data_IF_690305809093
#
_entry.id   IF_690305809093
#
_cell.length_a   1.000
_cell.length_b   1.000
_cell.length_c   1.000
_cell.angle_alpha   90.00
_cell.angle_beta   90.00
_cell.angle_gamma   90.00
#
_symmetry.space_group_name_H-M   'P 1'
#
loop_
_entity.id
_entity.type
_entity.pdbx_description
1 polymer ?
#
# COMPACT_ATOMS: atom_id res chain seq x y z
N UNK A 1 -7.65 26.90 40.31
CA UNK A 1 -6.86 25.57 40.08
C UNK A 1 -7.26 25.32 38.77
N UNK A 2 -6.72 25.76 37.87
CA UNK A 2 -7.43 25.53 36.05
C UNK A 2 -6.80 23.99 35.91
N UNK A 3 -8.05 23.29 34.98
CA UNK A 3 -8.58 21.92 34.54
C UNK A 3 -7.92 22.17 33.47
N UNK A 4 -6.95 21.58 33.05
CA UNK A 4 -6.53 21.57 31.60
C UNK A 4 -6.54 20.00 30.92
N UNK A 5 -7.51 20.61 29.75
CA UNK A 5 -8.22 19.55 29.33
C UNK A 5 -7.29 18.83 28.34
N UNK A 6 -6.15 17.67 27.93
CA UNK A 6 -5.10 17.34 27.39
C UNK A 6 -5.63 16.95 26.10
N UNK A 7 -5.95 17.17 24.83
CA UNK A 7 -5.99 17.27 23.46
C UNK A 7 -6.47 15.98 23.12
N UNK A 8 -7.45 15.28 22.74
CA UNK A 8 -7.68 14.41 22.20
C UNK A 8 -7.86 14.48 20.97
N UNK A 9 -6.52 14.53 19.90
CA UNK A 9 -6.90 14.73 18.42
C UNK A 9 -8.18 14.35 18.29
N UNK A 10 -9.16 14.61 17.02
CA UNK A 10 -9.98 14.60 16.99
C UNK A 10 -10.15 12.76 16.44
N UNK A 11 -11.13 12.19 16.35
CA UNK A 11 -11.10 10.79 15.64
C UNK A 11 -11.59 11.40 14.23
N UNK A 12 -10.52 10.76 12.89
CA UNK A 12 -10.48 10.79 11.74
C UNK A 12 -11.36 10.05 11.48
N UNK A 13 -12.46 10.96 11.05
CA UNK A 13 -14.07 10.76 10.20
C UNK A 13 -13.53 10.09 9.06
N UNK A 14 -13.40 8.59 8.58
CA UNK A 14 -13.29 7.97 7.26
C UNK A 14 -13.84 8.86 6.10
N UNK A 15 -13.34 9.83 5.72
CA UNK A 15 -13.67 10.24 4.72
C UNK A 15 -13.68 9.27 3.90
N UNK A 16 -14.29 9.45 2.59
CA UNK A 16 -14.01 8.58 1.22
C UNK A 16 -13.17 9.29 0.28
N UNK A 17 -11.86 9.53 1.07
CA UNK A 17 -10.94 10.17 0.27
C UNK A 17 -9.48 8.93 0.16
N UNK A 18 -9.05 9.02 -0.54
CA UNK A 18 -7.82 7.98 -0.82
C UNK A 18 -6.73 8.31 0.07
N UNK A 19 -6.27 7.76 1.03
CA UNK A 19 -5.09 8.29 1.95
C UNK A 19 -3.54 8.25 1.33
N UNK A 20 -3.61 9.31 1.60
CA UNK A 20 -2.46 9.82 1.47
C UNK A 20 -0.79 10.21 2.63
N UNK A 21 0.54 9.23 2.25
CA UNK A 21 1.21 9.48 3.70
C UNK A 21 2.25 10.03 2.44
N UNK A 22 2.93 11.13 3.04
CA UNK A 22 4.01 12.17 2.20
C UNK A 22 5.85 11.60 2.58
N UNK A 23 6.58 11.42 2.04
CA UNK A 23 7.70 11.07 2.52
C UNK A 23 8.42 12.07 4.38
N UNK A 24 8.05 11.40 4.76
CA UNK A 24 9.36 12.10 6.01
C UNK A 24 10.32 12.14 6.23
N UNK A 25 11.11 12.98 6.50
CA UNK A 25 12.68 13.37 6.68
C UNK A 25 13.16 12.11 7.76
N UNK A 26 14.12 11.32 7.33
CA UNK A 26 14.44 10.24 8.31
C UNK A 26 15.49 11.05 9.34
N UNK A 27 15.20 11.86 10.65
CA UNK A 27 16.22 11.94 10.93
C UNK A 27 16.41 10.83 12.21
N UNK A 28 17.82 10.43 12.77
CA UNK A 28 18.50 10.02 13.55
C UNK A 28 17.73 10.18 14.84
N UNK A 29 17.30 8.83 15.75
CA UNK A 29 16.79 9.03 17.13
C UNK A 29 18.07 9.80 17.45
N UNK A 30 17.58 10.91 18.74
CA UNK A 30 18.58 11.07 19.57
C UNK A 30 18.38 10.04 20.74
N UNK A 31 19.94 10.06 21.15
CA UNK A 31 19.96 9.15 22.26
C UNK A 31 18.82 8.90 23.67
N UNK A 32 18.14 10.33 23.42
CA UNK A 32 16.86 10.71 24.59
C UNK A 32 15.30 10.05 24.20
N UNK A 33 15.44 10.54 22.74
CA UNK A 33 14.18 9.41 21.49
C UNK A 33 14.57 7.45 22.18
N UNK A 34 15.64 7.21 21.70
CA UNK A 34 16.15 5.85 21.99
C UNK A 34 15.99 5.37 23.45
N UNK A 35 16.18 5.96 24.72
CA UNK A 35 15.34 5.78 25.74
C UNK A 35 14.10 6.30 26.11
N UNK A 36 13.20 7.03 25.55
CA UNK A 36 12.28 7.35 26.01
C UNK A 36 11.23 6.00 25.34
N UNK A 37 11.88 5.78 24.33
CA UNK A 37 10.84 4.35 23.80
C UNK A 37 10.88 2.96 24.58
N UNK A 38 12.38 2.72 25.30
CA UNK A 38 12.33 1.83 25.92
C UNK A 38 11.70 1.93 27.42
N UNK A 39 11.66 2.88 27.88
CA UNK A 39 10.61 3.55 29.21
C UNK A 39 9.51 3.33 28.90
N UNK A 40 8.55 3.98 27.35
CA UNK A 40 7.11 3.15 27.34
C UNK A 40 6.71 1.72 27.11
N UNK A 41 7.78 0.99 26.89
CA UNK A 41 7.26 -0.99 26.90
C UNK A 41 7.36 -1.13 28.26
N UNK A 42 8.17 -0.53 28.99
CA UNK A 42 8.19 -1.15 30.53
C UNK A 42 7.13 -0.49 31.65
N UNK A 43 6.35 0.59 30.86
CA UNK A 43 5.04 0.38 31.92
C UNK A 43 4.22 -0.44 31.25
N UNK A 44 3.84 -1.45 32.14
CA UNK A 44 2.47 -2.22 32.16
C UNK A 44 1.20 -1.66 31.19
N UNK A 45 0.80 -2.18 29.94
CA UNK A 45 -0.33 -1.91 29.21
C UNK A 45 -1.35 -2.03 29.53
N UNK A 46 -1.73 -1.58 31.25
CA UNK A 46 -2.99 -1.88 31.63
C UNK A 46 -4.23 -0.89 31.33
N UNK A 47 -3.80 0.51 29.94
CA UNK A 47 -4.63 1.09 29.61
C UNK A 47 -4.80 1.31 28.53
N UNK A 48 -4.18 0.88 27.39
CA UNK A 48 -4.41 0.86 25.97
C UNK A 48 -5.35 -0.28 26.12
N UNK A 49 -6.87 0.44 25.65
CA UNK A 49 -7.99 -0.45 24.97
C UNK A 49 -7.77 -1.10 24.03
N UNK A 50 -7.61 -2.19 23.21
CA UNK A 50 -7.33 -3.61 22.70
C UNK A 50 -7.29 -2.52 21.29
N UNK A 51 -5.95 -2.70 20.85
CA UNK A 51 -5.35 -1.50 19.65
C UNK A 51 -6.00 -3.34 18.71
N UNK A 52 -6.45 -2.98 17.80
CA UNK A 52 -6.90 -3.75 17.04
C UNK A 52 -5.71 -4.62 16.63
N UNK A 53 -5.91 -5.95 17.26
CA UNK A 53 -5.07 -7.24 16.37
C UNK A 53 -5.65 -7.70 15.50
N UNK A 54 -6.57 -6.89 14.58
CA UNK A 54 -7.47 -7.45 13.58
C UNK A 54 -6.25 -6.95 12.03
N UNK A 55 -5.32 -5.66 12.50
CA UNK A 55 -4.89 -5.00 11.32
C UNK A 55 -3.05 -5.86 11.19
N UNK A 56 -3.14 -6.75 11.47
CA UNK A 56 -1.62 -7.31 10.99
C UNK A 56 -1.21 -7.45 10.08
N UNK A 57 -0.10 -6.39 9.15
CA UNK A 57 0.52 -7.19 8.26
C UNK A 57 0.88 -8.43 7.93
N UNK A 58 0.40 -9.57 7.07
CA UNK A 58 0.87 -10.69 7.20
C UNK A 58 2.51 -10.79 6.21
N UNK A 59 2.05 -10.05 5.26
CA UNK A 59 3.02 -10.00 4.11
C UNK A 59 2.83 -8.51 3.26
N UNK A 60 4.00 -8.25 2.70
CA UNK A 60 4.34 -6.77 1.80
C UNK A 60 4.95 -6.98 0.57
N UNK A 61 4.31 -6.52 -0.64
CA UNK A 61 5.37 -6.72 -1.72
C UNK A 61 5.61 -5.44 -2.67
N UNK A 62 6.44 -5.08 -2.77
CA UNK A 62 6.99 -3.87 -3.85
C UNK A 62 6.77 -4.80 -5.40
N UNK A 63 5.94 -4.22 -6.51
CA UNK A 63 5.83 -4.37 -7.93
C UNK A 63 5.72 -3.12 -8.43
N UNK A 64 6.89 -3.06 -9.74
CA UNK A 64 7.24 -2.02 -10.50
C UNK A 64 6.54 -2.12 -11.53
N UNK A 65 5.55 -1.04 -11.69
CA UNK A 65 4.35 -0.66 -13.14
C UNK A 65 5.46 -0.09 -14.51
N UNK A 66 5.80 -0.62 -15.46
CA UNK A 66 6.19 -0.02 -16.61
C UNK A 66 5.13 0.31 -17.19
N UNK A 67 4.66 1.73 -16.97
CA UNK A 67 3.84 2.39 -18.27
C UNK A 67 3.78 2.40 -19.57
N UNK A 68 3.14 1.59 -20.23
CA UNK A 68 3.36 1.13 -21.61
C UNK A 68 4.14 2.13 -22.52
N UNK A 69 5.60 2.21 -22.62
CA UNK A 69 6.22 2.96 -23.38
C UNK A 69 5.54 3.26 -24.89
N UNK A 70 4.99 2.49 -25.01
CA UNK A 70 4.06 2.66 -26.50
C UNK A 70 3.08 4.18 -26.66
N UNK A 71 3.19 4.68 -25.47
CA UNK A 71 2.18 6.05 -25.39
C UNK A 71 3.35 6.97 -25.77
N UNK A 72 4.12 6.51 -25.38
CA UNK A 72 5.62 7.86 -25.58
C UNK A 72 6.29 8.00 -26.81
N UNK A 73 6.32 6.33 -27.58
CA UNK A 73 7.37 6.28 -28.31
C UNK A 73 6.64 7.51 -29.46
N UNK A 74 6.06 8.05 -29.64
CA UNK A 74 5.73 9.02 -30.92
C UNK A 74 6.43 10.49 -30.62
N UNK A 75 6.92 10.91 -29.42
CA UNK A 75 7.32 12.39 -29.26
C UNK A 75 8.54 12.08 -27.99
N UNK A 76 9.77 12.33 -28.18
CA UNK A 76 10.97 12.34 -27.49
C UNK A 76 11.57 11.29 -26.64
N UNK A 77 12.28 10.88 -27.36
CA UNK A 77 13.53 9.61 -27.13
C UNK A 77 14.12 9.55 -25.89
N UNK A 78 13.84 10.74 -24.94
CA UNK A 78 14.79 11.23 -23.79
C UNK A 78 14.18 11.64 -22.44
N UNK A 79 12.76 11.19 -22.20
CA UNK A 79 12.02 10.98 -21.25
C UNK A 79 11.76 9.75 -20.72
N UNK A 80 13.20 9.31 -19.49
CA UNK A 80 12.86 8.23 -18.86
C UNK A 80 11.56 9.20 -18.40
N UNK A 81 10.14 7.78 -18.73
CA UNK A 81 8.95 8.42 -17.38
C UNK A 81 9.31 7.75 -16.25
N UNK A 82 9.05 8.13 -15.37
CA UNK A 82 9.36 7.95 -13.68
C UNK A 82 8.54 7.11 -13.59
N UNK A 83 8.94 6.03 -13.09
CA UNK A 83 8.61 4.23 -13.08
C UNK A 83 7.95 4.85 -11.49
N UNK A 84 6.43 3.91 -11.41
CA UNK A 84 5.57 3.63 -9.91
C UNK A 84 5.75 3.19 -9.56
N UNK A 85 6.12 2.85 -8.21
CA UNK A 85 6.41 1.57 -7.34
C UNK A 85 5.29 1.35 -6.71
N UNK A 86 4.43 -0.14 -6.48
CA UNK A 86 3.01 -0.04 -6.46
C UNK A 86 3.89 -1.06 -4.98
N UNK A 87 2.99 -0.86 -3.98
CA UNK A 87 3.51 -1.46 -2.65
C UNK A 87 1.98 -1.75 -2.35
N UNK A 88 2.19 -3.27 -2.25
CA UNK A 88 0.93 -4.17 -1.80
C UNK A 88 1.03 -4.82 -0.46
N UNK A 89 0.29 -4.25 0.64
CA UNK A 89 -0.17 -4.92 1.99
C UNK A 89 -1.09 -5.96 1.98
N UNK A 90 -0.40 -7.39 2.60
CA UNK A 90 -1.65 -8.43 2.94
C UNK A 90 -2.22 -8.44 4.18
N UNK A 91 -3.22 -7.90 4.87
CA UNK A 91 -3.19 -8.39 6.28
C UNK A 91 -4.16 -9.26 6.57
N UNK A 92 -4.41 -9.68 7.91
CA UNK A 92 -5.43 -10.79 8.57
C UNK A 92 -6.73 -10.21 6.99
N UNK A 93 -7.43 -9.36 7.06
CA UNK A 93 -8.81 -9.00 7.03
C UNK A 93 -8.54 -8.62 5.83
N UNK A 94 -7.35 -8.72 4.85
CA UNK A 94 -7.88 -7.85 3.46
C UNK A 94 -6.53 -7.47 2.92
N UNK A 95 -6.41 -6.69 1.81
CA UNK A 95 -5.27 -5.78 1.45
C UNK A 95 -5.26 -4.52 1.28
N UNK A 96 -4.43 -3.83 1.28
CA UNK A 96 -3.96 -2.40 0.63
C UNK A 96 -2.99 -2.08 -0.19
N UNK A 97 -3.61 -1.68 -1.53
CA UNK A 97 -2.45 -1.11 -2.58
C UNK A 97 -2.05 -0.03 -2.52
N UNK A 98 -1.17 0.62 -2.34
CA UNK A 98 -0.53 1.94 -2.69
C UNK A 98 0.79 2.32 -3.56
N UNK A 99 0.32 3.34 -4.77
CA UNK A 99 1.19 4.06 -5.38
C UNK A 99 2.76 5.08 -4.41
N UNK A 100 3.44 4.82 -5.19
CA UNK A 100 4.40 5.05 -4.55
C UNK A 100 5.07 5.67 -5.94
N UNK A 101 5.10 7.41 -6.22
CA UNK A 101 5.78 8.06 -7.13
C UNK A 101 7.15 8.10 -7.07
N UNK A 102 7.97 8.77 -8.27
CA UNK A 102 9.14 9.14 -8.14
C UNK A 102 9.16 10.39 -7.21
N UNK A 103 8.06 11.27 -6.39
CA UNK A 103 8.22 12.10 -5.47
C UNK A 103 8.47 11.28 -3.93
N UNK A 104 7.93 10.14 -4.09
CA UNK A 104 7.96 9.18 -2.48
C UNK A 104 6.48 9.59 -2.16
N UNK A 105 5.36 10.06 -2.50
CA UNK A 105 4.05 10.48 -1.90
C UNK A 105 3.87 9.18 -2.47
N UNK A 106 3.36 8.19 -1.11
CA UNK A 106 2.46 7.42 -1.48
C UNK A 106 0.90 7.54 -1.14
N UNK A 107 0.44 6.64 -1.77
CA UNK A 107 -1.39 6.74 -2.20
C UNK A 107 -1.73 5.82 -2.24
N UNK A 108 -2.85 5.97 -1.61
CA UNK A 108 -3.81 4.58 -1.55
C UNK A 108 -4.84 4.63 -2.81
N UNK A 109 -4.37 3.13 -3.88
CA UNK A 109 -5.07 2.83 -4.51
C UNK A 109 -6.65 1.72 -4.44
N UNK A 110 -6.66 1.25 -3.71
CA UNK A 110 -7.15 0.17 -2.93
C UNK A 110 -7.39 -0.48 -2.27
N UNK A 111 -8.83 -0.14 -1.13
CA UNK A 111 -8.80 -1.23 0.01
C UNK A 111 -9.83 -2.31 0.07
N UNK A 112 -9.15 -3.44 0.09
CA UNK A 112 -10.03 -4.86 0.12
C UNK A 112 -10.24 -5.72 1.24
N UNK A 113 -10.90 -5.14 1.83
CA UNK A 113 -11.37 -6.04 3.43
C UNK A 113 -12.36 -7.17 3.07
N UNK A 114 -12.33 -8.04 2.41
CA UNK A 114 -13.04 -9.49 2.45
C UNK A 114 -11.99 -10.75 2.84
N UNK A 115 -11.37 -10.26 4.04
CA UNK A 115 -11.03 -11.98 4.55
C UNK A 115 -9.31 -11.93 3.97
N UNK A 116 -8.65 -12.40 4.70
CA UNK A 116 -7.12 -12.87 4.27
C UNK A 116 -6.88 -13.18 3.37
N UNK A 117 -6.06 -12.25 2.27
CA UNK A 117 -5.16 -12.62 1.00
C UNK A 117 -3.64 -13.51 1.22
N UNK A 118 -3.88 -14.72 0.63
CA UNK A 118 -2.71 -15.20 0.48
C UNK A 118 -1.32 -14.59 -0.38
N UNK A 119 -1.77 -14.85 -1.26
CA UNK A 119 -1.35 -14.33 -2.88
C UNK A 119 -2.36 -13.08 -3.55
N UNK A 120 -1.35 -12.24 -4.04
CA UNK A 120 -1.98 -10.96 -5.46
C UNK A 120 -0.83 -10.99 -5.94
N UNK A 121 -0.87 -11.01 -7.34
CA UNK A 121 -0.65 -10.47 -8.85
C UNK A 121 -1.03 -9.48 -9.67
N UNK A 122 -0.69 -8.48 -9.77
CA UNK A 122 -0.45 -7.34 -10.52
C UNK A 122 -0.64 -8.35 -12.20
N UNK A 123 -1.46 -8.87 -13.32
CA UNK A 123 -1.19 -9.16 -14.30
C UNK A 123 -0.14 -8.39 -15.31
N UNK A 124 0.60 -8.66 -16.08
CA UNK A 124 1.18 -8.07 -17.18
C UNK A 124 0.66 -8.22 -17.95
N UNK A 125 0.87 -6.68 -19.05
CA UNK A 125 0.35 -6.55 -20.64
C UNK A 125 0.56 -7.80 -21.51
N UNK A 126 -0.16 -8.65 -21.97
CA UNK A 126 0.31 -9.39 -22.62
C UNK A 126 0.78 -8.66 -24.27
N UNK A 127 2.30 -9.42 -23.96
CA UNK A 127 2.87 -9.46 -25.42
C UNK A 127 2.79 -9.94 -26.68
N UNK A 128 2.68 -9.33 -27.56
CA UNK A 128 2.19 -10.20 -28.71
C UNK A 128 3.14 -11.09 -29.24
N UNK A 129 3.23 -12.65 -28.85
CA UNK A 129 3.75 -13.68 -29.48
C UNK A 129 3.42 -14.23 -30.77
N UNK A 130 4.25 -13.78 -31.80
CA UNK A 130 4.18 -14.48 -33.11
C UNK A 130 2.82 -13.42 -33.60
N UNK A 131 2.78 -13.95 -35.37
CA UNK A 131 1.65 -13.37 -36.26
C UNK A 131 0.12 -13.09 -35.81
N UNK A 132 0.58 -14.12 -34.68
CA UNK A 132 -0.94 -14.02 -34.41
C UNK A 132 -1.50 -12.75 -33.30
N UNK A 133 -2.30 -11.60 -34.12
CA UNK A 133 -2.72 -10.47 -33.39
C UNK A 133 -4.02 -10.90 -32.48
N UNK A 134 -3.79 -11.55 -31.11
CA UNK A 134 -4.69 -12.03 -30.15
C UNK A 134 -4.80 -11.16 -29.68
N UNK A 135 -5.74 -10.01 -29.96
CA UNK A 135 -5.72 -8.76 -29.39
C UNK A 135 -6.26 -8.70 -27.97
N UNK A 136 -5.66 -8.35 -26.87
CA UNK A 136 -6.23 -7.88 -25.41
C UNK A 136 -7.04 -7.85 -25.07
N UNK A 137 -8.53 -8.45 -24.99
CA UNK A 137 -9.91 -8.30 -24.78
C UNK A 137 -10.44 -7.50 -23.47
N UNK A 138 -9.31 -7.94 -22.56
CA UNK A 138 -9.19 -6.63 -21.36
C UNK A 138 -8.32 -5.50 -21.56
N UNK A 139 -7.93 -4.97 -22.52
CA UNK A 139 -7.17 -4.06 -22.59
C UNK A 139 -7.69 -2.49 -22.09
N UNK A 140 -9.13 -1.98 -22.24
CA UNK A 140 -9.21 -1.23 -21.32
C UNK A 140 -9.75 -0.99 -19.66
N UNK A 141 -9.57 -2.50 -19.53
CA UNK A 141 -9.51 -2.63 -17.62
C UNK A 141 -8.45 -2.69 -17.12
N UNK A 142 -6.90 -2.80 -18.13
CA UNK A 142 -5.78 -2.88 -17.36
C UNK A 142 -5.47 -1.86 -16.28
N UNK A 143 -5.06 -1.57 -14.94
CA UNK A 143 -4.33 -3.28 -14.97
C UNK A 143 -5.17 -4.36 -13.91
N UNK A 144 -5.24 -5.54 -14.45
CA UNK A 144 -6.06 -6.58 -13.98
C UNK A 144 -5.11 -6.96 -12.60
N UNK A 145 -5.90 -7.82 -11.83
CA UNK A 145 -5.29 -8.35 -10.51
C UNK A 145 -6.12 -9.57 -10.30
N UNK A 146 -4.81 -10.35 -10.12
CA UNK A 146 -4.98 -11.95 -10.04
C UNK A 146 -5.28 -12.12 -8.17
N UNK A 147 -5.80 -12.51 -7.30
CA UNK A 147 -6.32 -12.79 -6.22
C UNK A 147 -6.37 -14.23 -5.70
N UNK A 148 -5.79 -14.83 -4.60
CA UNK A 148 -5.84 -16.02 -3.94
C UNK A 148 -6.33 -15.52 -2.69
N UNK A 149 -7.87 -16.31 -2.20
CA UNK A 149 -7.77 -15.83 -0.74
C UNK A 149 -7.66 -17.21 -0.38
N UNK A 150 -8.26 -17.59 1.33
CA UNK A 150 -7.96 -18.36 2.18
C UNK A 150 -8.87 -19.22 2.76
N UNK A 151 -10.29 -18.61 1.33
CA UNK A 151 -11.56 -19.24 1.99
C UNK A 151 -11.48 -20.50 0.98
N UNK A 152 -12.26 -21.99 1.50
CA UNK A 152 -11.56 -22.91 1.25
C UNK A 152 -10.71 -23.42 1.90
N UNK A 153 -10.85 -24.83 2.09
CA UNK A 153 -10.72 -26.12 2.77
C UNK A 153 -10.51 -27.03 1.71
N UNK A 154 -9.16 -27.60 0.57
CA UNK A 154 -9.41 -28.40 0.00
C UNK A 154 -10.31 -29.46 -0.09
N UNK A 155 -10.90 -30.58 -1.38
CA UNK A 155 -11.47 -31.65 -1.44
C UNK A 155 -11.15 -32.67 -0.26
#
# INVERSE_FOLDING_TARGET
MSSESASCSPSQTRSSGSNTVTPQQVTDPTILDSVAGFINEVVPATYSGPCDSKDQIQWARFEQIELDQQIYSDYEYDKIAPSVIILILGYTTGIQIWAIPATGEATEILSWRHGSVRVLKILPTPSYVGFTKNEDVFKTKRPLIALSDNSTPGP
#
